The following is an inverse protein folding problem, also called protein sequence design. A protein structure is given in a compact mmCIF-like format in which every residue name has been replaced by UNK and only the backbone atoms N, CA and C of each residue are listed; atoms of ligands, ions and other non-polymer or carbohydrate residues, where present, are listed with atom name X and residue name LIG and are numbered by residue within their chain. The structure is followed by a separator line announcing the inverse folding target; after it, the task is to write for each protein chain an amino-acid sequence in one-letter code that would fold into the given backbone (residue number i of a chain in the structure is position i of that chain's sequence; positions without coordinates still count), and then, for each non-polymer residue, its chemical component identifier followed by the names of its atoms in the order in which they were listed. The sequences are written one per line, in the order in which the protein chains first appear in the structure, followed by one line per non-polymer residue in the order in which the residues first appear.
data_IF_817799410620
#
_entry.id   IF_817799410620
#
_cell.length_a   1.000
_cell.length_b   1.000
_cell.length_c   1.000
_cell.angle_alpha   90.00
_cell.angle_beta   90.00
_cell.angle_gamma   90.00
#
_symmetry.space_group_name_H-M   'P 1'
#
loop_
_entity.id
_entity.type
_entity.pdbx_description
1 polymer ?
#
# COMPACT_ATOMS: atom_id res chain seq x y z
N UNK A 1 -23.11 -22.57 35.68
CA UNK A 1 -21.88 -22.83 35.11
C UNK A 1 -21.79 -22.63 33.46
N UNK A 2 -21.68 -23.72 32.91
CA UNK A 2 -22.77 -24.00 31.41
C UNK A 2 -22.84 -22.52 31.06
N UNK A 3 -23.57 -21.67 31.00
CA UNK A 3 -23.84 -20.02 30.70
C UNK A 3 -22.63 -19.65 30.37
N UNK A 4 -21.78 -19.33 31.33
CA UNK A 4 -20.74 -18.58 31.28
C UNK A 4 -19.56 -19.26 29.82
N UNK A 5 -19.72 -20.76 29.70
CA UNK A 5 -18.56 -21.04 28.80
C UNK A 5 -19.40 -20.87 27.45
N UNK A 6 -20.47 -21.00 27.61
CA UNK A 6 -21.60 -20.26 26.43
C UNK A 6 -20.79 -18.98 25.95
N UNK A 7 -20.76 -18.01 26.98
CA UNK A 7 -20.91 -16.98 26.82
C UNK A 7 -19.48 -16.04 26.75
N UNK A 8 -18.47 -17.34 27.04
CA UNK A 8 -16.48 -17.24 26.73
C UNK A 8 -16.62 -17.39 25.20
N UNK A 9 -17.49 -18.47 24.77
CA UNK A 9 -17.15 -19.01 23.78
C UNK A 9 -17.71 -18.19 22.51
N UNK A 10 -19.09 -17.60 22.06
CA UNK A 10 -19.41 -16.79 21.82
C UNK A 10 -18.77 -15.46 21.50
N UNK A 11 -18.21 -14.60 22.60
CA UNK A 11 -17.54 -13.97 22.82
C UNK A 11 -16.21 -13.79 21.97
N UNK A 12 -15.54 -14.76 22.17
CA UNK A 12 -14.17 -15.09 22.00
C UNK A 12 -14.36 -15.47 20.33
N UNK A 13 -15.15 -16.31 19.70
CA UNK A 13 -15.92 -16.51 18.08
C UNK A 13 -15.99 -14.91 17.75
N UNK A 14 -17.05 -13.98 18.58
CA UNK A 14 -17.01 -12.88 17.91
C UNK A 14 -15.67 -11.51 17.80
N UNK A 15 -14.52 -11.92 18.58
CA UNK A 15 -13.48 -11.31 18.75
C UNK A 15 -12.57 -11.68 17.66
N UNK A 16 -12.63 -13.00 17.58
CA UNK A 16 -11.94 -13.74 16.19
C UNK A 16 -12.59 -13.37 15.17
N UNK A 17 -14.04 -13.44 14.76
CA UNK A 17 -14.37 -12.57 13.54
C UNK A 17 -14.24 -11.48 13.30
N UNK A 18 -14.17 -10.61 14.25
CA UNK A 18 -13.45 -9.26 13.90
C UNK A 18 -12.31 -8.94 13.77
N UNK A 19 -11.50 -9.65 13.77
CA UNK A 19 -10.11 -9.74 13.76
C UNK A 19 -9.53 -10.35 12.32
N UNK A 20 -10.56 -11.11 12.09
CA UNK A 20 -10.40 -11.81 10.39
C UNK A 20 -10.85 -10.84 9.42
N UNK A 21 -12.26 -10.09 9.77
CA UNK A 21 -12.55 -8.95 8.89
C UNK A 21 -11.41 -7.68 8.77
N UNK A 22 -11.12 -7.40 10.19
CA UNK A 22 -10.77 -6.36 10.05
C UNK A 22 -8.68 -6.50 9.15
N UNK A 23 -8.54 -7.79 9.52
CA UNK A 23 -7.24 -8.75 8.23
C UNK A 23 -7.75 -8.30 7.44
N UNK A 24 -9.17 -8.91 6.57
CA UNK A 24 -9.41 -9.01 5.16
C UNK A 24 -9.54 -7.24 4.69
N UNK A 25 -10.07 -6.65 5.38
CA UNK A 25 -9.89 -5.19 5.41
C UNK A 25 -8.83 -4.68 4.96
N UNK A 26 -7.60 -4.89 6.23
CA UNK A 26 -6.62 -3.90 5.77
C UNK A 26 -5.61 -4.96 4.39
N UNK A 27 -5.99 -6.02 4.29
CA UNK A 27 -5.19 -6.67 2.85
C UNK A 27 -5.78 -6.94 1.46
N UNK A 28 -6.99 -6.90 1.50
CA UNK A 28 -7.35 -6.68 0.28
C UNK A 28 -8.10 -5.25 -0.22
N UNK A 29 -9.19 -5.16 1.02
CA UNK A 29 -10.11 -4.00 0.80
C UNK A 29 -9.66 -2.48 0.78
N UNK A 30 -8.58 -2.28 0.21
CA UNK A 30 -7.88 -1.10 0.60
C UNK A 30 -7.63 -0.48 -0.48
N UNK A 31 -7.68 0.63 -0.92
CA UNK A 31 -8.31 1.39 -2.19
C UNK A 31 -6.96 1.75 -2.92
N UNK A 32 -6.09 1.55 -2.10
CA UNK A 32 -4.56 2.10 -3.18
C UNK A 32 -4.41 0.61 -4.10
N UNK A 33 -4.66 -0.96 -3.33
CA UNK A 33 -4.72 -1.75 -4.49
C UNK A 33 -5.47 -2.01 -5.46
N UNK A 34 -6.64 -1.36 -5.60
CA UNK A 34 -7.71 -1.13 -6.29
C UNK A 34 -6.91 0.45 -7.73
N UNK A 35 -6.44 1.05 -7.41
CA UNK A 35 -5.62 2.08 -8.03
C UNK A 35 -4.17 1.64 -8.63
N UNK A 36 -3.22 0.77 -7.77
CA UNK A 36 -2.47 0.75 -8.68
C UNK A 36 -2.65 -0.62 -9.69
N UNK A 37 -3.52 -1.55 -9.71
CA UNK A 37 -4.36 -2.87 -10.48
C UNK A 37 -4.72 -1.99 -11.75
N UNK A 38 -5.20 -0.66 -11.77
CA UNK A 38 -5.53 0.17 -13.04
C UNK A 38 -4.11 0.73 -13.57
N UNK A 39 -3.06 0.43 -13.23
CA UNK A 39 -1.51 1.16 -13.56
C UNK A 39 -1.33 -0.03 -14.87
N UNK A 40 -0.30 0.39 -15.82
CA UNK A 40 0.26 0.29 -16.49
C UNK A 40 1.86 1.00 -16.92
N UNK A 41 2.53 -0.10 -16.89
CA UNK A 41 4.05 0.53 -17.65
C UNK A 41 4.40 0.14 -18.69
N UNK A 42 5.42 0.24 -19.36
CA UNK A 42 5.83 -0.16 -20.79
C UNK A 42 6.40 -1.48 -20.56
N UNK A 43 6.46 -1.95 -19.65
CA UNK A 43 7.01 -3.75 -19.28
C UNK A 43 5.42 -4.46 -19.34
N UNK A 44 4.42 -3.61 -19.10
CA UNK A 44 3.29 -4.39 -18.70
C UNK A 44 2.57 -3.79 -17.19
N UNK A 45 1.69 -4.75 -17.16
CA UNK A 45 0.81 -4.01 -15.80
C UNK A 45 1.51 -3.78 -14.63
N UNK A 46 1.02 -2.64 -13.71
CA UNK A 46 1.97 -2.55 -12.72
C UNK A 46 1.66 -3.55 -11.21
N UNK A 47 2.40 -4.28 -10.68
CA UNK A 47 2.95 -4.74 -9.73
C UNK A 47 1.86 -4.31 -8.51
N UNK A 48 0.84 -5.54 -7.69
CA UNK A 48 -0.13 -4.17 -6.48
C UNK A 48 0.50 -4.94 -5.06
N UNK A 49 1.39 -4.08 -5.09
CA UNK A 49 1.71 -4.49 -4.09
C UNK A 49 2.68 -2.57 -2.69
N UNK A 50 2.70 -3.34 -1.21
CA UNK A 50 3.16 -2.59 -0.59
C UNK A 50 4.37 -1.83 -0.77
N UNK A 51 5.10 -0.94 -1.09
CA UNK A 51 6.21 -0.52 -0.73
C UNK A 51 6.37 0.98 0.00
N UNK A 52 7.72 0.33 0.20
CA UNK A 52 8.45 2.08 0.86
C UNK A 52 10.12 1.84 0.48
N UNK A 53 10.56 3.28 0.01
CA UNK A 53 11.46 3.38 -0.33
C UNK A 53 12.14 4.49 1.08
N UNK A 54 13.45 3.41 1.63
CA UNK A 54 14.02 3.86 3.00
C UNK A 54 15.28 4.95 2.31
N UNK A 55 15.43 5.95 2.65
CA UNK A 55 16.94 6.58 2.09
C UNK A 55 18.03 6.74 3.31
N UNK A 56 18.85 5.96 3.28
CA UNK A 56 19.73 5.55 4.22
C UNK A 56 20.82 6.61 4.25
N UNK A 57 20.86 7.30 3.58
CA UNK A 57 22.11 8.53 3.86
C UNK A 57 21.16 9.42 4.31
N UNK A 58 19.75 9.75 5.12
CA UNK A 58 19.02 10.71 5.43
C UNK A 58 18.58 9.92 6.70
N UNK A 59 18.50 8.30 6.99
CA UNK A 59 18.29 7.77 8.39
C UNK A 59 16.76 7.65 8.02
N UNK A 60 16.00 7.66 7.05
CA UNK A 60 14.46 7.86 7.33
C UNK A 60 14.02 6.92 6.17
N UNK A 61 12.32 7.20 6.25
CA UNK A 61 11.50 6.52 5.60
C UNK A 61 11.59 7.89 4.70
N UNK A 62 11.41 7.77 3.16
CA UNK A 62 11.61 8.52 2.06
C UNK A 62 9.99 8.82 1.38
N UNK A 63 10.50 7.34 0.14
CA UNK A 63 8.70 7.69 -0.41
C UNK A 63 8.02 6.35 0.06
N UNK A 64 6.80 6.82 0.41
CA UNK A 64 5.37 5.38 0.16
C UNK A 64 5.43 5.51 -1.66
N UNK A 65 6.14 4.40 -2.27
CA UNK A 65 6.15 4.52 -3.64
C UNK A 65 5.19 2.93 -3.95
N UNK A 66 3.86 2.92 -2.92
CA UNK A 66 2.82 1.98 -2.41
C UNK A 66 1.75 2.93 -3.72
N UNK A 67 1.44 4.94 -3.45
CA UNK A 67 0.70 4.98 -3.79
C UNK A 67 1.39 6.55 -4.78
N UNK A 68 2.54 6.37 -4.59
CA UNK A 68 4.12 7.23 -5.23
C UNK A 68 4.43 6.41 -6.04
N UNK A 69 3.59 5.55 -7.18
CA UNK A 69 4.68 4.66 -8.12
C UNK A 69 4.92 5.08 -9.04
N UNK A 70 6.33 4.74 -9.89
CA UNK A 70 6.75 5.15 -10.30
C UNK A 70 7.74 6.05 -10.44
N UNK A 71 8.32 6.40 -9.09
CA UNK A 71 8.94 7.53 -8.11
C UNK A 71 10.28 6.37 -7.70
N UNK A 72 10.59 4.95 -7.75
CA UNK A 72 11.71 4.30 -7.74
C UNK A 72 12.83 4.51 -8.60
N UNK A 73 14.23 4.00 -8.35
CA UNK A 73 15.30 4.32 -9.30
C UNK A 73 15.20 3.45 -10.55
N UNK A 74 15.10 4.15 -11.28
CA UNK A 74 15.14 3.40 -12.86
C UNK A 74 13.47 2.87 -12.96
N UNK A 75 12.69 3.02 -12.40
CA UNK A 75 11.36 3.05 -12.78
C UNK A 75 10.83 3.94 -13.89
N UNK A 76 9.99 3.44 -15.17
CA UNK A 76 9.49 4.18 -16.06
C UNK A 76 8.08 4.76 -15.60
N UNK A 77 7.60 5.52 -16.42
CA UNK A 77 6.37 6.24 -16.08
C UNK A 77 5.22 5.11 -16.04
N UNK A 78 3.86 5.49 -15.18
CA UNK A 78 2.77 4.84 -15.51
C UNK A 78 1.99 5.35 -16.00
N UNK A 79 0.51 4.88 -16.75
CA UNK A 79 -0.48 5.23 -17.16
C UNK A 79 -1.32 4.54 -16.76
N UNK A 80 -2.65 4.97 -16.53
CA UNK A 80 -4.00 4.56 -16.36
C UNK A 80 -4.75 5.07 -15.81
N UNK A 81 -5.22 5.19 -14.26
CA UNK A 81 -6.21 5.85 -13.64
C UNK A 81 -6.19 7.58 -13.33
N UNK A 82 -7.10 8.02 -12.98
CA UNK A 82 -6.93 9.55 -13.46
C UNK A 82 -5.89 10.33 -12.26
N UNK A 83 -5.63 9.21 -11.41
CA UNK A 83 -4.65 9.68 -10.28
C UNK A 83 -3.61 9.30 -10.61
N UNK A 84 -3.28 8.31 -11.75
CA UNK A 84 -1.72 8.31 -12.31
C UNK A 84 -1.19 9.25 -13.02
N UNK A 85 -2.16 10.32 -13.62
CA UNK A 85 -1.32 11.17 -13.91
C UNK A 85 0.40 11.62 -13.44
N UNK A 86 0.93 11.96 -13.76
CA UNK A 86 2.01 12.48 -14.10
C UNK A 86 2.31 13.98 -13.20
N UNK A 87 2.95 14.17 -12.36
CA UNK A 87 2.88 16.02 -11.67
C UNK A 87 4.30 16.22 -12.29
N UNK A 88 4.59 17.50 -12.07
CA UNK A 88 5.81 18.23 -12.76
C UNK A 88 7.06 17.60 -11.87
N UNK A 89 7.99 17.62 -12.70
CA UNK A 89 9.33 17.11 -12.11
C UNK A 89 9.34 17.36 -11.12
N UNK A 90 9.97 16.72 -10.49
CA UNK A 90 10.78 17.31 -8.56
C UNK A 90 12.03 18.05 -9.25
N UNK A 91 12.43 19.13 -8.92
CA UNK A 91 13.84 19.73 -9.11
C UNK A 91 15.04 19.43 -8.68
N UNK A 92 14.99 18.32 -7.91
CA UNK A 92 16.18 17.77 -7.44
C UNK A 92 16.28 16.44 -7.58
N UNK A 93 17.62 15.57 -7.21
CA UNK A 93 17.74 14.01 -6.90
C UNK A 93 16.64 14.02 -5.88
N UNK A 94 15.10 12.58 -5.83
CA UNK A 94 15.20 12.40 -4.82
C UNK A 94 15.93 11.22 -4.31
N UNK A 95 16.60 10.45 -4.53
CA UNK A 95 17.97 9.77 -3.78
C UNK A 95 18.54 10.63 -3.38
N UNK A 96 19.20 11.75 -3.40
CA UNK A 96 19.87 12.31 -2.54
C UNK A 96 19.34 13.07 -1.82
N UNK A 97 18.06 13.54 -1.30
CA UNK A 97 17.50 14.68 -0.97
C UNK A 97 16.13 13.97 -0.46
N UNK A 98 15.48 13.41 -0.44
CA UNK A 98 14.22 12.48 -0.25
C UNK A 98 13.04 13.23 -1.83
N UNK A 99 11.90 13.13 -1.30
CA UNK A 99 10.62 13.80 -1.91
C UNK A 99 10.34 14.82 -1.36
#
# INVERSE_FOLDING_TARGET
MEKNKYLLLLSSLGVLALLVIAAAQENFGREWRRIQAQGTTEEGRLPVQLRQVVNPALGASDRCVSCHVAMGPGEQGVAGSKLLIAHKPVVHDPAEFGC
#
